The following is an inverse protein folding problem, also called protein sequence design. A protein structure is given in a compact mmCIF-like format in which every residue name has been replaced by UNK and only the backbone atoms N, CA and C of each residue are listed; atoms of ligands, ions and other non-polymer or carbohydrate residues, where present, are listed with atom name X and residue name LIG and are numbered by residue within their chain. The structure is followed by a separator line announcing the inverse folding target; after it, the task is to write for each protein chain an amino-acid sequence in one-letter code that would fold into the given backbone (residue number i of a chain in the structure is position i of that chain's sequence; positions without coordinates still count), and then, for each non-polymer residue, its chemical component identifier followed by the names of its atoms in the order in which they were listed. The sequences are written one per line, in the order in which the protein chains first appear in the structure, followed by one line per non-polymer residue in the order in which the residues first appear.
data_IF_072754478523
#
_entry.id   IF_072754478523
#
_cell.length_a   1.000
_cell.length_b   1.000
_cell.length_c   1.000
_cell.angle_alpha   90.00
_cell.angle_beta   90.00
_cell.angle_gamma   90.00
#
_symmetry.space_group_name_H-M   'P 1'
#
loop_
_entity.id
_entity.type
_entity.pdbx_description
1 polymer ?
#
# COMPACT_ATOMS: atom_id res chain seq x y z
N UNK A 1 31.21 4.99 -1.25
CA UNK A 1 31.43 3.02 -1.07
C UNK A 1 29.58 2.81 -0.62
N UNK A 2 29.15 1.92 -0.93
CA UNK A 2 27.97 1.20 -0.10
C UNK A 2 28.47 0.96 1.17
N UNK A 3 27.16 1.70 2.04
CA UNK A 3 27.38 1.11 3.40
C UNK A 3 26.50 0.41 3.63
N UNK A 4 26.60 -0.90 4.20
CA UNK A 4 25.66 -1.88 4.22
C UNK A 4 24.85 -1.66 5.33
N UNK A 5 23.62 -1.71 5.34
CA UNK A 5 22.45 -0.85 6.53
C UNK A 5 22.32 -2.17 7.70
N UNK A 6 21.86 -3.50 6.80
CA UNK A 6 21.31 -4.48 6.99
C UNK A 6 22.22 -6.05 6.26
N UNK A 7 21.95 -7.19 6.60
CA UNK A 7 22.19 -8.34 5.59
C UNK A 7 21.80 -7.80 4.47
N UNK A 8 20.70 -7.79 4.41
CA UNK A 8 19.59 -7.34 3.46
C UNK A 8 19.26 -5.96 2.53
N UNK A 9 20.09 -5.57 2.69
CA UNK A 9 19.88 -3.53 2.94
C UNK A 9 21.58 -2.93 2.49
N UNK A 10 21.50 -2.37 1.61
CA UNK A 10 22.30 -1.25 1.12
C UNK A 10 22.23 0.06 0.86
N UNK A 11 22.72 0.68 1.72
CA UNK A 11 22.52 2.33 1.16
C UNK A 11 23.90 2.68 0.07
N UNK A 12 23.07 3.56 -1.24
CA UNK A 12 23.45 3.61 -2.34
C UNK A 12 23.80 5.36 -2.41
N UNK A 13 22.96 6.14 -1.99
CA UNK A 13 22.90 7.16 -1.70
C UNK A 13 22.26 8.30 -0.68
N UNK A 14 22.84 9.42 -0.27
CA UNK A 14 22.42 9.94 1.02
C UNK A 14 22.93 12.26 0.50
N UNK A 15 21.77 12.49 0.84
CA UNK A 15 22.03 13.73 0.99
C UNK A 15 23.04 14.16 1.86
N UNK A 16 23.90 15.20 1.28
CA UNK A 16 24.90 15.13 2.20
C UNK A 16 24.33 16.07 3.84
N UNK A 17 25.43 15.92 4.15
CA UNK A 17 24.70 16.96 6.05
C UNK A 17 23.78 16.37 6.40
N UNK A 18 22.93 15.61 5.85
CA UNK A 18 21.41 15.12 6.56
C UNK A 18 21.28 15.28 7.78
N UNK A 19 20.61 16.24 8.41
CA UNK A 19 20.45 15.98 9.96
C UNK A 19 19.33 15.21 10.08
N UNK A 20 19.52 13.96 10.48
CA UNK A 20 18.69 12.59 10.40
C UNK A 20 18.22 12.87 12.14
N UNK A 21 18.34 13.93 12.92
CA UNK A 21 17.97 13.76 14.03
C UNK A 21 17.15 14.93 13.94
N UNK A 22 17.02 15.67 13.35
CA UNK A 22 16.27 16.90 13.20
C UNK A 22 14.88 16.27 12.06
N UNK A 23 14.83 15.26 11.53
CA UNK A 23 13.52 15.11 10.95
C UNK A 23 13.00 14.20 11.95
N UNK A 24 11.06 14.89 11.22
CA UNK A 24 9.99 14.95 11.97
C UNK A 24 9.34 13.19 11.09
N UNK A 25 9.12 13.27 10.10
CA UNK A 25 8.90 12.38 9.03
C UNK A 25 9.35 11.75 8.03
N UNK A 26 9.21 10.64 7.62
CA UNK A 26 10.24 10.02 6.75
C UNK A 26 9.37 9.39 5.61
N UNK A 27 9.42 9.63 4.63
CA UNK A 27 8.43 9.38 3.02
C UNK A 27 9.06 7.95 2.84
N UNK A 28 7.81 7.01 2.64
CA UNK A 28 9.05 5.59 1.95
C UNK A 28 8.33 5.23 0.57
N UNK A 29 8.78 5.58 -0.46
CA UNK A 29 8.80 5.32 -1.76
C UNK A 29 9.54 3.65 -2.49
N UNK A 30 8.64 2.46 -2.58
CA UNK A 30 9.14 1.43 -3.13
C UNK A 30 9.15 2.02 -4.48
N UNK A 31 10.23 1.05 -5.61
CA UNK A 31 10.39 1.27 -6.70
C UNK A 31 10.63 0.09 -7.08
N UNK A 32 10.22 -0.52 -8.37
CA UNK A 32 11.14 -1.49 -8.89
C UNK A 32 10.78 -1.55 -10.56
N UNK A 33 11.86 -1.32 -11.03
CA UNK A 33 11.88 -1.11 -12.95
C UNK A 33 11.26 0.36 -13.13
N UNK A 34 10.93 1.46 -12.19
CA UNK A 34 10.19 2.02 -13.06
C UNK A 34 10.58 3.52 -12.83
N UNK A 35 12.10 4.07 -13.29
CA UNK A 35 12.67 5.02 -12.90
C UNK A 35 11.95 6.21 -13.30
N UNK A 36 11.31 6.37 -14.01
CA UNK A 36 10.34 7.57 -14.60
C UNK A 36 9.23 7.69 -13.64
N UNK A 37 8.63 7.04 -13.56
CA UNK A 37 7.21 7.09 -12.37
C UNK A 37 8.01 7.74 -10.70
N UNK A 38 8.88 6.92 -10.48
CA UNK A 38 9.46 7.48 -9.46
C UNK A 38 10.07 8.77 -9.10
N UNK A 39 10.42 9.21 -10.07
CA UNK A 39 11.70 10.43 -10.22
C UNK A 39 9.96 11.52 -9.99
N UNK A 40 8.92 11.33 -10.82
CA UNK A 40 7.74 12.18 -10.63
C UNK A 40 6.69 12.43 -9.56
N UNK A 41 6.88 10.54 -8.75
CA UNK A 41 6.37 10.78 -7.23
C UNK A 41 7.65 11.33 -6.29
N UNK A 42 8.62 11.60 -6.53
CA UNK A 42 9.47 12.22 -6.00
C UNK A 42 9.71 13.87 -5.60
N UNK A 43 9.17 14.09 -6.92
CA UNK A 43 9.17 15.38 -7.21
C UNK A 43 7.54 15.99 -6.41
N UNK A 44 6.73 15.35 -6.11
CA UNK A 44 5.65 15.25 -6.02
C UNK A 44 5.92 15.65 -4.35
N UNK A 45 6.19 14.78 -3.79
CA UNK A 45 6.68 14.17 -1.84
C UNK A 45 7.61 15.59 -1.87
N UNK A 46 9.24 15.70 -2.59
CA UNK A 46 9.27 17.11 -2.21
C UNK A 46 8.98 18.65 -2.39
N UNK A 47 7.98 18.61 -3.27
CA UNK A 47 6.90 19.57 -2.88
C UNK A 47 5.63 20.14 -2.33
N UNK A 48 5.90 18.98 -1.28
CA UNK A 48 4.58 19.42 -0.32
C UNK A 48 4.65 20.42 0.61
N UNK A 49 4.03 20.69 1.11
CA UNK A 49 3.40 22.34 1.64
C UNK A 49 3.13 21.64 3.06
N UNK A 50 4.02 21.47 3.67
CA UNK A 50 4.32 21.21 5.18
C UNK A 50 5.64 21.69 6.17
N UNK A 51 4.96 22.34 7.82
CA UNK A 51 5.78 22.49 8.54
C UNK A 51 7.45 21.58 9.15
N UNK A 52 6.54 20.18 8.97
CA UNK A 52 7.38 18.88 9.14
C UNK A 52 9.00 19.23 8.36
N UNK A 53 9.89 18.52 8.91
CA UNK A 53 10.99 18.34 8.47
C UNK A 53 10.89 17.09 7.88
N UNK A 54 10.74 16.90 6.88
CA UNK A 54 11.03 15.71 6.23
C UNK A 54 11.84 14.79 5.11
N UNK A 55 12.37 13.76 5.43
CA UNK A 55 12.77 12.99 4.90
C UNK A 55 12.78 11.69 3.70
N UNK A 56 12.89 11.65 2.68
CA UNK A 56 12.05 10.63 1.67
C UNK A 56 13.83 9.46 2.08
N UNK A 57 13.33 8.42 1.71
CA UNK A 57 13.64 6.69 1.39
C UNK A 57 13.05 6.34 0.18
N UNK A 58 13.84 6.26 -0.75
CA UNK A 58 13.48 5.62 -2.04
C UNK A 58 14.20 4.02 -1.77
N UNK A 59 13.03 3.02 -1.66
CA UNK A 59 13.44 1.74 -2.29
C UNK A 59 13.32 1.17 -3.05
N UNK A 60 14.83 0.89 -3.61
CA UNK A 60 14.85 -0.19 -5.40
C UNK A 60 14.94 -1.34 -4.51
N UNK A 61 13.96 -2.05 -5.09
CA UNK A 61 13.72 -3.42 -5.29
C UNK A 61 14.44 -4.57 -6.63
N UNK A 62 14.88 -3.56 -7.44
CA UNK A 62 15.76 -4.65 -8.07
C UNK A 62 17.35 -4.29 -8.15
N UNK A 63 17.56 -5.91 -7.62
CA UNK A 63 19.25 -5.16 -7.27
C UNK A 63 19.62 -5.43 -8.46
N UNK A 64 20.10 -5.70 -9.51
CA UNK A 64 20.69 -6.22 -10.41
C UNK A 64 20.82 -4.84 -11.37
N UNK A 65 19.98 -4.41 -12.00
CA UNK A 65 19.65 -2.68 -13.10
C UNK A 65 19.56 -1.66 -12.14
N UNK A 66 18.51 -1.81 -11.01
CA UNK A 66 18.97 -0.43 -10.56
C UNK A 66 18.51 0.81 -10.94
N UNK A 67 17.56 0.39 -11.98
CA UNK A 67 17.42 1.54 -12.73
C UNK A 67 16.57 2.70 -11.91
N UNK A 68 15.28 2.32 -10.71
CA UNK A 68 15.29 3.32 -9.94
C UNK A 68 15.93 3.85 -9.02
N UNK A 69 17.17 3.68 -8.53
CA UNK A 69 18.16 3.93 -7.87
C UNK A 69 19.31 5.22 -8.47
N UNK A 70 19.38 4.64 -9.76
CA UNK A 70 20.43 4.95 -10.49
C UNK A 70 19.35 6.38 -10.96
N UNK A 71 18.35 6.62 -11.43
CA UNK A 71 17.89 7.73 -11.42
C UNK A 71 17.59 8.78 -10.55
N UNK A 72 17.83 8.13 -8.88
CA UNK A 72 17.43 9.19 -7.84
C UNK A 72 18.39 9.66 -7.31
N UNK A 73 19.58 8.17 -7.18
CA UNK A 73 20.89 8.86 -5.96
C UNK A 73 21.27 10.15 -6.48
N UNK A 74 21.37 10.50 -7.91
CA UNK A 74 22.30 11.98 -8.14
C UNK A 74 21.34 13.41 -7.72
N UNK A 75 19.96 12.86 -7.42
CA UNK A 75 19.23 13.86 -6.35
C UNK A 75 19.41 14.19 -5.17
N UNK A 76 19.67 12.98 -4.81
CA UNK A 76 20.24 12.91 -3.56
C UNK A 76 21.37 13.52 -2.92
N UNK A 77 22.44 12.99 -3.62
CA UNK A 77 24.04 13.54 -3.69
C UNK A 77 24.04 14.93 -3.88
N UNK A 78 23.14 15.60 -4.88
CA UNK A 78 23.51 16.96 -4.78
C UNK A 78 22.39 17.67 -3.71
N UNK A 79 21.98 17.56 -3.30
CA UNK A 79 21.24 18.26 -2.02
C UNK A 79 19.96 18.40 -2.77
N UNK A 80 19.73 17.57 -3.65
CA UNK A 80 18.26 18.26 -3.93
C UNK A 80 16.91 18.09 -3.27
N UNK A 81 16.90 16.69 -2.70
CA UNK A 81 16.04 16.22 -2.17
C UNK A 81 16.92 15.50 -0.28
N UNK A 82 15.77 16.24 0.49
CA UNK A 82 16.90 15.45 2.04
C UNK A 82 15.86 13.85 1.90
N UNK A 83 17.31 13.21 2.40
CA UNK A 83 16.86 11.66 2.42
C UNK A 83 17.83 10.84 2.15
N UNK A 84 17.74 9.44 1.52
CA UNK A 84 18.64 7.93 1.18
C UNK A 84 17.74 7.20 0.14
N UNK A 85 19.23 6.95 -0.54
CA UNK A 85 18.83 5.81 -2.10
C UNK A 85 19.11 4.74 -1.22
N UNK A 86 18.14 3.67 -1.01
CA UNK A 86 18.36 2.20 -0.37
C UNK A 86 18.27 1.12 -1.31
N UNK A 87 18.82 -0.18 -1.35
CA UNK A 87 18.71 -0.87 -2.29
C UNK A 87 18.41 -2.31 -1.08
N UNK A 88 16.81 -2.85 -1.07
CA UNK A 88 16.35 -3.97 -0.48
C UNK A 88 16.42 -4.86 -1.46
N UNK A 89 17.30 -6.12 -1.26
CA UNK A 89 18.28 -6.77 -2.14
C UNK A 89 17.22 -8.48 -2.20
N UNK A 90 16.05 -8.37 -1.07
CA UNK A 90 15.43 -9.34 -1.52
C UNK A 90 14.32 -9.31 -2.39
N UNK A 91 13.76 -9.75 -3.61
CA UNK A 91 12.69 -9.16 -3.83
C UNK A 91 11.50 -9.25 -3.81
N UNK A 92 10.79 -8.81 -4.13
CA UNK A 92 8.95 -8.24 -3.68
C UNK A 92 8.69 -7.43 -2.90
N UNK A 93 7.68 -7.04 -2.80
CA UNK A 93 7.12 -5.73 -2.56
C UNK A 93 7.29 -5.84 -0.67
N UNK A 94 7.14 -6.86 -0.04
CA UNK A 94 6.79 -6.90 1.32
C UNK A 94 8.54 -6.51 1.77
N UNK A 95 9.03 -7.16 1.07
CA UNK A 95 10.65 -6.62 1.37
C UNK A 95 11.44 -5.35 1.09
N UNK A 96 10.78 -4.36 0.20
CA UNK A 96 10.84 -3.19 0.08
C UNK A 96 10.49 -2.29 1.11
N UNK A 97 9.02 -2.64 1.33
CA UNK A 97 8.63 -1.87 2.70
C UNK A 97 9.49 -1.91 4.16
N UNK A 98 9.47 -2.99 4.72
CA UNK A 98 10.62 -3.53 5.53
C UNK A 98 11.70 -3.39 5.66
N UNK A 99 12.41 -2.92 4.48
CA UNK A 99 13.81 -2.42 4.10
C UNK A 99 13.48 -0.88 4.56
N UNK A 100 12.57 -0.21 4.16
CA UNK A 100 12.50 1.14 4.41
C UNK A 100 12.07 1.76 5.48
N UNK A 101 11.34 1.01 6.20
CA UNK A 101 10.71 1.35 7.31
C UNK A 101 12.04 0.56 8.69
N UNK A 102 12.29 -0.78 8.67
CA UNK A 102 13.67 -0.98 9.04
C UNK A 102 14.81 0.15 9.06
N UNK A 103 15.03 1.18 7.93
CA UNK A 103 16.27 2.29 7.73
C UNK A 103 15.45 3.15 8.67
N UNK A 104 14.16 3.71 8.35
CA UNK A 104 13.63 4.91 8.79
C UNK A 104 13.83 4.71 10.16
N UNK A 105 13.55 3.98 10.55
CA UNK A 105 13.28 3.64 12.39
C UNK A 105 14.95 3.43 12.85
N UNK A 106 16.27 3.05 12.57
CA UNK A 106 17.35 3.12 12.63
C UNK A 106 18.03 4.01 12.61
N UNK A 107 17.86 4.84 11.30
CA UNK A 107 18.77 6.34 10.76
C UNK A 107 17.79 7.43 11.34
N UNK A 108 16.48 7.37 11.67
CA UNK A 108 16.03 8.40 11.95
C UNK A 108 15.37 8.52 13.40
N UNK A 109 16.41 9.45 14.92
CA UNK A 109 15.90 8.71 15.97
C UNK A 109 15.07 9.81 16.66
N UNK A 110 14.44 10.78 15.58
CA UNK A 110 13.38 11.31 16.80
C UNK A 110 12.18 11.58 15.51
N UNK A 111 11.99 10.98 14.75
CA UNK A 111 10.96 10.28 13.77
C UNK A 111 9.77 9.99 14.20
N UNK A 112 8.17 11.05 13.74
CA UNK A 112 7.06 10.92 14.71
C UNK A 112 6.52 10.13 13.92
N UNK A 113 6.75 9.68 12.45
CA UNK A 113 5.49 9.40 11.74
C UNK A 113 6.10 8.68 10.51
N UNK A 114 6.03 7.80 9.91
CA UNK A 114 6.30 7.27 8.30
C UNK A 114 5.04 7.06 7.54
N UNK A 115 5.06 8.01 6.44
CA UNK A 115 4.24 7.91 5.43
C UNK A 115 4.83 7.20 4.05
N UNK A 116 3.86 6.57 3.71
CA UNK A 116 3.78 5.85 2.62
C UNK A 116 3.33 6.28 1.02
N UNK A 117 4.10 6.21 0.03
CA UNK A 117 3.43 6.08 -1.07
C UNK A 117 4.22 5.80 -2.08
N UNK A 118 3.05 4.75 -3.69
CA UNK A 118 4.18 3.95 -4.42
C UNK A 118 4.84 4.82 -5.50
N UNK A 119 4.97 4.40 -6.30
CA UNK A 119 6.18 4.80 -7.29
C UNK A 119 5.33 5.61 -8.42
N UNK A 120 3.90 4.64 -8.17
CA UNK A 120 3.25 5.39 -9.68
C UNK A 120 2.20 6.36 -8.66
N UNK A 121 2.48 6.70 -8.49
CA UNK A 121 1.60 7.86 -7.47
C UNK A 121 1.77 9.52 -7.39
N UNK A 122 1.58 10.22 -7.46
CA UNK A 122 1.22 12.13 -7.53
C UNK A 122 0.17 12.41 -6.08
N UNK A 123 1.50 12.81 -5.05
CA UNK A 123 0.89 13.27 -3.81
C UNK A 123 0.42 14.69 -4.19
N UNK A 124 -0.95 14.96 -4.12
CA UNK A 124 -1.46 16.56 -3.30
C UNK A 124 -0.48 17.16 -2.72
N UNK A 125 -0.52 18.52 -2.84
CA UNK A 125 -0.04 19.82 -2.38
C UNK A 125 0.69 19.86 -0.95
N UNK A 126 -0.89 19.57 -0.30
CA UNK A 126 -1.25 19.09 1.24
C UNK A 126 -1.09 18.30 1.67
N UNK A 127 -0.50 17.20 0.81
CA UNK A 127 -1.04 15.34 1.40
C UNK A 127 -0.58 14.81 2.80
N UNK A 128 0.88 15.44 2.85
CA UNK A 128 1.47 15.07 4.38
C UNK A 128 0.85 15.67 5.32
N UNK A 129 0.75 17.10 5.07
CA UNK A 129 0.19 18.35 5.98
C UNK A 129 -1.08 17.51 6.74
N UNK A 130 -2.10 17.44 5.83
CA UNK A 130 -3.63 16.53 5.91
C UNK A 130 -3.78 15.10 6.72
N UNK A 131 -2.56 14.14 6.75
CA UNK A 131 -2.41 13.14 7.03
C UNK A 131 -1.94 13.07 8.93
N UNK A 132 -1.07 14.48 8.97
CA UNK A 132 -0.45 14.51 9.98
C UNK A 132 -1.82 15.28 10.80
N UNK A 133 -2.28 16.35 10.53
CA UNK A 133 -3.29 17.03 11.20
C UNK A 133 -4.72 16.14 11.71
N UNK A 134 -4.57 14.97 10.69
CA UNK A 134 -5.25 13.54 11.03
C UNK A 134 -5.27 13.01 12.27
N UNK A 135 -3.81 12.48 11.76
CA UNK A 135 -3.18 11.57 13.03
C UNK A 135 -3.35 12.64 14.40
N UNK A 136 -2.80 13.28 14.39
CA UNK A 136 -3.45 14.22 15.80
C UNK A 136 -4.23 14.73 16.25
N UNK A 137 -5.04 15.45 15.34
CA UNK A 137 -7.06 15.21 16.01
C UNK A 137 -7.20 14.25 16.27
N UNK A 138 -7.50 12.99 15.76
CA UNK A 138 -7.92 11.65 16.55
C UNK A 138 -6.69 11.29 16.97
N UNK A 139 -5.92 11.30 17.28
CA UNK A 139 -5.09 10.37 17.87
C UNK A 139 -5.26 8.99 17.74
N UNK A 140 -4.82 8.90 16.43
CA UNK A 140 -4.63 7.82 15.35
C UNK A 140 -3.74 7.48 15.40
N UNK A 141 -3.11 5.92 15.32
CA UNK A 141 -1.72 5.27 15.00
C UNK A 141 -1.58 5.57 13.54
N UNK A 142 -2.88 5.01 12.76
CA UNK A 142 -2.74 4.86 11.33
C UNK A 142 -3.82 5.81 10.17
N UNK A 143 -3.47 6.27 9.75
CA UNK A 143 -4.01 7.29 8.58
C UNK A 143 -3.89 6.78 7.31
N UNK A 144 -4.72 7.04 6.87
CA UNK A 144 -5.31 6.84 5.38
C UNK A 144 -5.67 7.78 4.58
N UNK A 145 -5.80 7.58 3.07
CA UNK A 145 -6.02 8.63 2.40
C UNK A 145 -6.74 8.41 0.85
N UNK A 146 -7.25 9.00 -0.05
CA UNK A 146 -7.49 8.15 -1.09
C UNK A 146 -6.61 8.35 -2.02
N UNK A 147 -6.57 6.85 -2.97
CA UNK A 147 -5.81 7.10 -3.77
C UNK A 147 -6.90 6.92 -4.99
N UNK A 148 -6.88 8.29 -6.02
CA UNK A 148 -7.75 8.62 -6.73
C UNK A 148 -7.37 8.34 -8.39
N UNK A 149 -7.78 7.44 -9.17
CA UNK A 149 -7.52 6.95 -10.92
C UNK A 149 -7.44 8.16 -11.46
N UNK A 150 -5.83 8.05 -12.10
CA UNK A 150 -5.62 9.00 -13.46
C UNK A 150 -5.94 8.10 -14.30
N UNK A 151 -6.70 7.82 -15.46
CA UNK A 151 -7.04 6.68 -16.61
C UNK A 151 -6.01 6.80 -17.39
N UNK A 152 -5.11 6.23 -17.84
CA UNK A 152 -4.65 6.17 -19.18
C UNK A 152 -5.67 6.11 -20.85
N UNK A 153 -5.67 6.93 -21.22
CA UNK A 153 -6.69 7.08 -22.37
C UNK A 153 -8.46 7.37 -22.06
N UNK A 154 -8.72 6.95 -23.29
CA UNK A 154 -10.45 7.49 -23.09
C UNK A 154 -11.20 5.90 -22.45
N UNK A 155 -11.66 6.23 -21.14
CA UNK A 155 -12.49 5.79 -20.03
C UNK A 155 -13.84 5.60 -19.96
N UNK A 156 -14.74 4.36 -20.17
CA UNK A 156 -16.05 4.76 -20.45
C UNK A 156 -16.44 5.39 -18.86
N UNK A 157 -17.37 5.97 -18.73
CA UNK A 157 -17.90 6.30 -17.13
C UNK A 157 -18.15 5.38 -16.58
N UNK A 158 -19.07 4.22 -17.14
CA UNK A 158 -19.32 3.01 -15.76
C UNK A 158 -17.76 2.10 -15.56
N UNK A 159 -16.96 1.99 -16.38
CA UNK A 159 -15.67 1.92 -16.08
C UNK A 159 -15.25 2.32 -14.79
N UNK A 160 -15.17 3.78 -14.85
CA UNK A 160 -14.65 4.55 -13.54
C UNK A 160 -15.45 4.68 -12.37
N UNK A 161 -16.61 4.86 -12.72
CA UNK A 161 -17.53 4.08 -11.40
C UNK A 161 -17.55 3.06 -10.68
N UNK A 162 -16.45 1.99 -11.37
CA UNK A 162 -16.62 0.66 -10.71
C UNK A 162 -15.61 1.04 -9.43
N UNK A 163 -16.48 0.00 -8.07
CA UNK A 163 -15.62 0.29 -6.75
C UNK A 163 -14.25 -0.08 -6.64
N UNK A 164 -13.55 -0.91 -7.91
CA UNK A 164 -12.04 -1.06 -7.64
C UNK A 164 -11.47 0.17 -8.20
N UNK A 165 -11.77 1.57 -7.99
CA UNK A 165 -11.00 2.29 -8.32
C UNK A 165 -11.91 3.62 -7.49
N UNK A 166 -12.71 3.09 -6.60
CA UNK A 166 -13.36 4.57 -5.55
C UNK A 166 -12.42 4.00 -4.22
N UNK A 167 -12.29 5.50 -3.91
CA UNK A 167 -11.79 5.66 -2.03
C UNK A 167 -12.58 4.45 -1.35
N UNK A 168 -12.00 4.16 -0.17
CA UNK A 168 -12.65 3.05 0.46
C UNK A 168 -13.85 3.79 1.66
N UNK A 169 -13.39 5.33 1.94
CA UNK A 169 -14.65 6.04 2.21
C UNK A 169 -14.52 7.37 2.07
N UNK A 170 -15.55 7.60 2.81
CA UNK A 170 -15.70 9.18 1.52
C UNK A 170 -15.81 10.55 2.35
N UNK A 171 -15.25 10.53 3.60
CA UNK A 171 -15.47 11.63 4.89
C UNK A 171 -14.36 11.27 5.78
N UNK A 172 -13.66 12.35 6.16
CA UNK A 172 -12.72 12.61 7.40
C UNK A 172 -13.12 11.80 8.55
N UNK A 173 -12.19 11.10 9.16
CA UNK A 173 -12.51 10.49 10.83
C UNK A 173 -12.12 9.48 10.81
N UNK A 174 -12.09 9.12 12.15
CA UNK A 174 -12.30 7.70 12.44
C UNK A 174 -12.68 6.50 11.75
N UNK A 175 -12.24 5.34 11.10
CA UNK A 175 -12.35 3.92 10.54
C UNK A 175 -12.37 3.04 11.32
N UNK A 176 -12.93 1.41 11.03
CA UNK A 176 -12.54 0.17 11.74
C UNK A 176 -11.31 -0.08 11.30
N UNK A 177 -10.88 0.24 10.27
CA UNK A 177 -9.74 0.05 9.53
C UNK A 177 -9.51 0.33 7.85
N UNK A 178 -7.96 0.28 8.15
CA UNK A 178 -7.87 0.75 6.50
C UNK A 178 -7.09 -0.39 5.57
N UNK A 179 -7.26 -0.75 4.41
CA UNK A 179 -7.29 -1.75 3.54
C UNK A 179 -6.14 -1.69 2.23
N UNK A 180 -5.25 0.23 2.57
CA UNK A 180 -3.68 -0.29 1.68
C UNK A 180 -2.99 0.47 2.34
N UNK A 181 -1.89 0.35 1.71
CA UNK A 181 -0.42 1.08 2.02
C UNK A 181 0.55 1.97 1.23
N UNK A 182 -0.87 2.16 -0.04
CA UNK A 182 -0.19 3.08 -1.28
C UNK A 182 -0.38 4.30 -0.21
N UNK A 183 -1.24 5.06 0.23
CA UNK A 183 -1.53 6.23 0.79
C UNK A 183 -1.76 5.96 2.42
N UNK A 184 -0.62 6.06 2.74
CA UNK A 184 -1.02 5.74 4.52
C UNK A 184 0.37 6.73 5.38
N UNK A 185 -0.28 7.22 6.48
CA UNK A 185 0.90 7.90 7.36
C UNK A 185 0.51 6.46 8.81
N UNK A 186 1.77 6.29 9.52
CA UNK A 186 1.79 5.27 10.42
C UNK A 186 2.36 6.33 11.65
N UNK A 187 2.34 6.32 12.85
CA UNK A 187 3.32 6.89 13.93
C UNK A 187 4.74 5.80 14.14
N UNK A 188 5.33 6.05 15.23
CA UNK A 188 6.84 5.54 14.81
C UNK A 188 6.26 4.67 16.59
N UNK A 189 5.63 5.29 17.83
CA UNK A 189 4.87 3.94 18.48
C UNK A 189 4.50 2.96 18.23
N UNK A 190 3.45 2.84 17.36
CA UNK A 190 2.59 1.84 17.03
C UNK A 190 3.14 1.25 15.67
N UNK A 191 4.39 1.62 15.23
CA UNK A 191 5.66 0.35 13.93
C UNK A 191 5.95 -0.17 15.72
N UNK A 192 6.95 0.31 16.35
CA UNK A 192 7.76 0.19 17.70
C UNK A 192 6.82 -1.28 18.34
N UNK A 193 5.71 -1.12 18.45
CA UNK A 193 4.95 -2.29 18.87
C UNK A 193 4.61 -3.18 18.22
N UNK A 194 4.55 -2.88 16.77
CA UNK A 194 4.25 -4.38 15.65
C UNK A 194 5.55 -5.20 16.16
N UNK A 195 5.88 -6.82 15.62
CA UNK A 195 6.76 -7.59 15.53
C UNK A 195 7.23 -7.11 14.20
N UNK A 196 7.94 -7.24 14.06
CA UNK A 196 8.83 -7.32 12.81
C UNK A 196 9.08 -8.95 11.86
N UNK A 197 9.03 -9.12 10.88
CA UNK A 197 8.64 -8.25 9.98
C UNK A 197 7.38 -7.26 9.70
N UNK A 198 7.44 -6.13 10.11
CA UNK A 198 6.08 -5.55 9.46
C UNK A 198 5.25 -5.74 8.48
N UNK A 199 5.75 -6.02 7.25
CA UNK A 199 4.79 -7.11 5.87
C UNK A 199 5.20 -8.58 6.24
N UNK A 200 4.27 -9.45 6.59
CA UNK A 200 4.81 -11.06 6.46
C UNK A 200 5.57 -11.32 4.84
N UNK A 201 6.30 -11.74 5.28
CA UNK A 201 6.80 -12.12 3.64
C UNK A 201 5.99 -13.31 2.69
N UNK A 202 5.61 -13.90 3.17
CA UNK A 202 3.97 -14.59 2.93
C UNK A 202 3.32 -13.75 1.71
N UNK A 203 3.34 -13.40 1.86
CA UNK A 203 2.35 -12.03 0.57
C UNK A 203 2.89 -11.42 -0.41
N UNK A 204 4.50 -11.37 -0.26
CA UNK A 204 5.35 -11.02 -0.82
C UNK A 204 5.43 -11.08 -2.13
N UNK A 205 4.71 -11.60 -3.19
CA UNK A 205 3.92 -12.23 -4.45
C UNK A 205 2.54 -12.42 -4.47
N UNK A 206 2.09 -12.83 -3.71
CA UNK A 206 0.20 -12.54 -3.34
C UNK A 206 -0.15 -11.23 -3.73
N UNK A 207 0.14 -10.72 -2.62
CA UNK A 207 -0.12 -9.05 -2.23
C UNK A 207 -0.92 -9.57 -0.86
N UNK A 208 -1.60 -8.38 -0.13
CA UNK A 208 -2.22 -8.74 1.05
C UNK A 208 -1.73 -8.43 2.21
N UNK A 209 -0.25 -8.44 2.27
CA UNK A 209 0.64 -7.51 3.08
C UNK A 209 -0.12 -6.53 3.97
N UNK A 210 -0.70 -5.66 3.36
CA UNK A 210 -1.41 -4.48 3.53
C UNK A 210 -2.12 -4.92 4.73
N UNK A 211 -3.33 -5.61 4.11
CA UNK A 211 -4.65 -5.66 4.66
C UNK A 211 -4.11 -6.52 5.98
N UNK A 212 -3.22 -7.68 5.78
CA UNK A 212 -2.51 -8.69 6.97
C UNK A 212 -1.77 -7.08 8.40
N UNK A 213 -1.16 -6.30 7.57
CA UNK A 213 -0.43 -5.47 8.46
C UNK A 213 -1.74 -4.83 9.19
N UNK A 214 -2.45 -4.20 8.54
CA UNK A 214 -3.81 -3.61 9.09
C UNK A 214 -4.35 -4.56 10.39
N UNK A 215 -4.88 -6.10 9.95
CA UNK A 215 -5.55 -6.61 10.61
C UNK A 215 -4.45 -6.86 11.91
N UNK A 216 -3.54 -7.15 11.83
CA UNK A 216 -2.62 -7.20 13.11
C UNK A 216 -2.73 -5.81 13.78
N UNK A 217 -2.45 -4.80 13.48
CA UNK A 217 -2.41 -3.02 13.77
C UNK A 217 -3.44 -3.61 14.97
N UNK A 218 -5.34 -3.63 14.35
CA UNK A 218 -6.11 -3.95 14.64
C UNK A 218 -6.48 -4.95 16.06
N UNK A 219 -5.77 -6.16 15.92
CA UNK A 219 -5.96 -6.96 16.59
C UNK A 219 -4.92 -6.58 18.18
N UNK A 220 -4.16 -5.21 17.80
CA UNK A 220 -3.48 -5.01 19.55
C UNK A 220 -3.62 -3.77 19.35
N UNK A 221 -5.32 -3.23 19.15
CA UNK A 221 -6.34 -2.51 19.95
C UNK A 221 -5.44 -1.27 19.21
N UNK A 222 -4.88 -0.82 18.48
CA UNK A 222 -4.57 0.50 17.74
C UNK A 222 -5.61 1.13 16.36
N UNK A 223 -5.66 2.12 16.71
CA UNK A 223 -7.04 3.44 16.20
C UNK A 223 -6.30 3.01 14.89
N UNK A 224 -7.61 3.62 13.71
CA UNK A 224 -7.25 3.90 12.41
C UNK A 224 -8.12 5.46 11.49
N UNK A 225 -7.67 6.40 11.25
CA UNK A 225 -8.83 7.25 10.49
C UNK A 225 -8.61 7.38 9.02
N UNK A 226 -9.32 8.25 8.52
CA UNK A 226 -9.15 8.56 7.28
C UNK A 226 -8.93 9.85 7.14
N UNK A 227 -8.65 10.39 6.02
CA UNK A 227 -8.31 11.94 5.65
C UNK A 227 -8.68 12.15 4.42
N UNK A 228 -9.95 12.33 3.82
CA UNK A 228 -10.62 12.72 2.53
C UNK A 228 -9.10 13.57 1.44
N UNK A 229 -8.94 14.54 2.86
CA UNK A 229 -8.36 15.38 2.16
C UNK A 229 -6.79 15.07 1.80
N UNK A 230 -6.10 14.10 1.98
CA UNK A 230 -4.96 13.46 2.05
C UNK A 230 -4.97 12.81 0.48
N UNK A 231 -4.86 13.27 -0.54
CA UNK A 231 -5.36 12.81 -1.76
C UNK A 231 -3.72 12.31 -2.56
N UNK A 232 -3.84 11.37 -3.31
CA UNK A 232 -3.18 10.98 -4.04
C UNK A 232 -3.64 10.28 -5.22
N UNK A 233 -3.20 10.87 -6.70
CA UNK A 233 -3.53 10.17 -7.67
C UNK A 233 -2.50 9.54 -8.62
N UNK A 234 -3.46 8.22 -8.60
CA UNK A 234 -2.61 6.76 -9.10
C UNK A 234 -2.96 6.58 -10.50
N UNK A 235 -1.93 6.58 -11.39
CA UNK A 235 -1.79 6.34 -12.73
C UNK A 235 -2.66 5.07 -12.80
N UNK A 236 -3.52 4.85 -13.78
CA UNK A 236 -4.19 3.94 -13.82
C UNK A 236 -4.07 3.29 -15.75
N UNK A 237 -3.38 2.30 -15.68
CA UNK A 237 -2.82 2.19 -17.22
C UNK A 237 -4.04 1.38 -17.96
N UNK A 238 -3.92 1.17 -19.58
CA UNK A 238 -5.39 0.87 -20.08
C UNK A 238 -5.47 -0.32 -19.73
N UNK A 239 -4.64 -1.80 -19.48
CA UNK A 239 -4.60 -3.07 -19.12
C UNK A 239 -5.35 -3.05 -18.22
N UNK A 240 -5.47 -2.18 -16.87
CA UNK A 240 -6.01 -2.34 -15.46
C UNK A 240 -7.64 -2.21 -15.94
N UNK A 241 -8.11 -1.46 -16.95
CA UNK A 241 -9.48 -1.38 -17.46
C UNK A 241 -10.09 -2.04 -18.41
N UNK A 242 -10.11 -3.44 -17.97
CA UNK A 242 -10.40 -4.88 -18.47
C UNK A 242 -11.08 -5.60 -18.17
N UNK A 243 -12.39 -5.95 -18.44
CA UNK A 243 -13.18 -7.11 -17.89
C UNK A 243 -12.59 -8.04 -17.09
N UNK A 244 -11.35 -9.07 -17.91
CA UNK A 244 -10.38 -10.33 -17.30
C UNK A 244 -9.65 -9.34 -16.32
N UNK A 245 -8.86 -7.93 -15.94
CA UNK A 245 -8.20 -7.55 -14.98
C UNK A 245 -9.15 -7.53 -13.66
N UNK A 246 -10.09 -6.82 -13.65
CA UNK A 246 -11.11 -6.83 -12.48
C UNK A 246 -11.60 -8.22 -12.38
N UNK A 247 -12.08 -8.89 -12.48
CA UNK A 247 -12.51 -10.21 -12.77
C UNK A 247 -11.25 -11.27 -11.57
N UNK A 248 -10.25 -11.06 -12.51
CA UNK A 248 -8.71 -11.29 -11.47
C UNK A 248 -8.43 -10.86 -10.31
N UNK A 249 -8.71 -9.37 -10.11
CA UNK A 249 -8.75 -8.32 -8.99
C UNK A 249 -9.54 -8.88 -7.99
N UNK A 250 -10.86 -9.07 -8.10
CA UNK A 250 -12.00 -9.30 -7.41
C UNK A 250 -11.59 -11.02 -7.06
N UNK A 251 -11.13 -11.90 -7.69
CA UNK A 251 -10.61 -13.40 -7.51
C UNK A 251 -9.90 -13.34 -6.26
N UNK A 252 -9.04 -12.27 -6.43
CA UNK A 252 -7.49 -11.96 -5.77
C UNK A 252 -7.96 -12.12 -4.24
N UNK A 253 -9.00 -10.98 -4.43
CA UNK A 253 -9.35 -10.28 -3.21
C UNK A 253 -9.84 -11.01 -2.20
N UNK A 254 -11.10 -12.00 -2.91
CA UNK A 254 -11.47 -12.56 -2.52
C UNK A 254 -10.77 -13.97 -1.62
N UNK A 255 -9.38 -14.78 -2.58
CA UNK A 255 -8.79 -15.56 -2.14
C UNK A 255 -8.00 -14.42 -1.01
N UNK A 256 -7.17 -14.07 -0.93
CA UNK A 256 -6.67 -12.98 0.44
C UNK A 256 -7.33 -12.65 1.69
N UNK A 257 -8.59 -12.41 1.87
CA UNK A 257 -9.35 -11.87 2.78
C UNK A 257 -10.19 -13.69 3.36
N UNK A 258 -9.87 -14.90 2.73
CA UNK A 258 -9.84 -16.05 3.17
C UNK A 258 -8.51 -16.42 4.03
N UNK A 259 -8.03 -16.21 3.32
CA UNK A 259 -6.03 -16.59 3.67
C UNK A 259 -5.93 -15.67 5.23
N UNK A 260 -6.17 -14.55 4.95
CA UNK A 260 -6.22 -14.40 6.59
C UNK A 260 -6.96 -14.43 7.14
N UNK A 261 -7.86 -14.56 7.15
CA UNK A 261 -9.18 -15.23 8.57
C UNK A 261 -8.39 -16.05 8.59
N UNK A 262 -8.21 -17.38 8.17
CA UNK A 262 -7.54 -18.66 8.48
C UNK A 262 -6.19 -18.34 9.25
N UNK A 263 -5.28 -17.27 8.58
CA UNK A 263 -3.80 -17.15 9.25
C UNK A 263 -4.36 -16.65 11.08
N UNK A 264 -5.78 -16.35 11.08
CA UNK A 264 -6.25 -15.44 12.55
C UNK A 264 -6.42 -16.56 12.99
N UNK A 265 -7.45 -18.11 12.51
CA UNK A 265 -8.19 -19.04 13.19
C UNK A 265 -6.99 -19.64 14.23
N UNK A 266 -7.16 -19.56 15.32
CA UNK A 266 -6.27 -20.61 16.06
C UNK A 266 -7.03 -21.87 16.63
N UNK A 267 -8.12 -22.23 16.42
CA UNK A 267 -7.97 -23.26 16.19
C UNK A 267 -8.82 -24.58 15.22
N UNK A 268 -9.18 -25.33 15.23
CA UNK A 268 -9.99 -26.62 14.05
C UNK A 268 -11.52 -25.60 13.77
N UNK A 269 -12.09 -25.30 15.33
CA UNK A 269 -13.53 -24.75 14.99
C UNK A 269 -13.28 -23.36 14.19
N UNK A 270 -12.06 -22.55 14.49
CA UNK A 270 -12.17 -21.42 13.57
C UNK A 270 -11.36 -21.54 12.12
N UNK A 271 -10.57 -22.61 11.85
CA UNK A 271 -11.00 -22.71 10.09
C UNK A 271 -12.17 -23.16 9.78
N UNK A 272 -12.92 -24.20 10.50
CA UNK A 272 -14.27 -24.37 10.10
C UNK A 272 -15.10 -23.26 9.75
N UNK A 273 -15.13 -22.32 10.87
CA UNK A 273 -15.96 -20.92 10.42
C UNK A 273 -15.82 -20.09 9.12
N UNK A 274 -14.71 -20.16 8.75
CA UNK A 274 -13.90 -18.98 8.06
C UNK A 274 -14.70 -19.78 6.59
N UNK A 275 -14.33 -21.38 6.47
CA UNK A 275 -15.00 -22.00 5.37
C UNK A 275 -16.89 -21.76 5.33
N UNK A 276 -17.07 -21.70 6.10
CA UNK A 276 -18.68 -21.73 6.52
C UNK A 276 -19.17 -20.82 6.02
N UNK A 277 -18.23 -19.32 6.86
CA UNK A 277 -18.67 -18.26 6.08
C UNK A 277 -18.17 -18.17 4.45
N UNK A 278 -17.24 -18.27 4.12
CA UNK A 278 -17.17 -18.54 2.32
C UNK A 278 -18.03 -19.03 1.78
N UNK A 279 -18.76 -20.57 2.02
CA UNK A 279 -19.83 -21.09 1.47
C UNK A 279 -21.17 -19.92 1.44
N UNK A 280 -21.27 -19.78 2.97
CA UNK A 280 -22.50 -18.35 2.76
C UNK A 280 -22.57 -17.19 2.16
N UNK A 281 -21.08 -16.69 1.94
CA UNK A 281 -20.71 -15.68 0.93
C UNK A 281 -21.24 -16.11 -0.45
N UNK A 282 -20.77 -17.19 -0.47
CA UNK A 282 -21.24 -17.64 -2.05
C UNK A 282 -22.91 -17.88 -2.37
N UNK A 283 -23.26 -18.40 -1.32
CA UNK A 283 -24.98 -18.66 -1.61
C UNK A 283 -25.66 -16.99 -1.63
N UNK A 284 -25.06 -16.27 -1.07
CA UNK A 284 -25.76 -14.94 -0.68
C UNK A 284 -24.99 -14.05 -2.06
N UNK A 285 -24.18 -14.52 -2.99
CA UNK A 285 -23.79 -13.50 -3.75
C UNK A 285 -24.05 -13.18 -5.11
N UNK A 286 -25.31 -14.32 -5.40
CA UNK A 286 -25.99 -13.85 -6.27
C UNK A 286 -27.37 -13.19 -6.55
N UNK A 287 -27.90 -12.90 -4.91
CA UNK A 287 -28.49 -12.07 -4.55
C UNK A 287 -28.27 -10.48 -4.38
N UNK A 288 -26.51 -10.79 -4.30
CA UNK A 288 -25.79 -9.09 -3.83
C UNK A 288 -26.11 -8.89 -5.13
N UNK A 289 -25.57 -9.68 -6.19
CA UNK A 289 -25.08 -9.20 -7.07
C UNK A 289 -26.28 -8.51 -7.94
N UNK A 290 -27.61 -9.16 -7.98
CA UNK A 290 -28.65 -8.41 -8.36
C UNK A 290 -28.95 -7.59 -7.96
N UNK A 291 -28.73 -7.07 -6.47
CA UNK A 291 -29.17 -6.06 -5.87
C UNK A 291 -28.02 -4.77 -6.44
N UNK A 292 -26.70 -5.41 -6.41
CA UNK A 292 -26.15 -4.22 -7.38
C UNK A 292 -26.32 -4.07 -8.83
N UNK A 293 -26.99 -4.80 -9.39
CA UNK A 293 -27.27 -4.55 -10.70
C UNK A 293 -28.79 -3.89 -11.13
N UNK A 294 -29.37 -3.65 -10.20
CA UNK A 294 -30.43 -2.88 -10.00
C UNK A 294 -30.18 -1.12 -9.49
N UNK A 295 -28.85 -1.06 -8.64
CA UNK A 295 -28.90 0.24 -8.14
C UNK A 295 -27.37 0.54 -9.35
N UNK A 296 -26.74 -0.25 -9.82
CA UNK A 296 -26.11 0.49 -10.57
C UNK A 296 -26.11 0.17 -12.79
N UNK A 297 -26.67 -0.57 -12.73
CA UNK A 297 -26.80 -0.46 -13.72
C UNK A 297 -25.59 -1.06 -15.18
N UNK A 298 -24.98 -1.75 -14.34
CA UNK A 298 -23.74 -2.20 -14.79
C UNK A 298 -23.04 -3.90 -14.19
N UNK A 299 -23.56 -4.50 -15.58
CA UNK A 299 -23.02 -5.70 -15.19
C UNK A 299 -21.66 -6.39 -14.64
N UNK A 300 -20.67 -5.19 -15.02
CA UNK A 300 -19.27 -5.54 -14.34
C UNK A 300 -19.50 -5.11 -12.95
N UNK A 301 -20.13 -4.22 -11.92
CA UNK A 301 -19.98 -3.87 -10.65
C UNK A 301 -20.73 -5.06 -10.11
N UNK A 302 -21.71 -5.27 -10.74
CA UNK A 302 -22.75 -6.30 -10.51
C UNK A 302 -22.22 -7.81 -10.32
N UNK A 303 -21.38 -8.44 -10.70
CA UNK A 303 -20.85 -9.72 -10.86
C UNK A 303 -19.34 -9.90 -9.74
N UNK A 304 -19.28 -8.39 -9.60
CA UNK A 304 -17.94 -8.47 -8.29
C UNK A 304 -17.93 -9.16 -6.93
N UNK A 305 -18.93 -9.11 -6.61
CA UNK A 305 -19.34 -10.01 -5.08
C UNK A 305 -19.18 -11.67 -5.58
N UNK A 306 -19.96 -11.76 -6.67
CA UNK A 306 -20.05 -13.28 -6.77
C UNK A 306 -17.97 -13.66 -7.03
N UNK A 307 -17.50 -12.90 -7.78
CA UNK A 307 -15.97 -12.96 -7.85
C UNK A 307 -15.03 -12.74 -6.76
N UNK A 308 -15.70 -12.62 -5.70
CA UNK A 308 -14.52 -12.32 -4.30
C UNK A 308 -15.16 -14.28 -3.70
N UNK A 309 -16.88 -13.79 -3.64
CA UNK A 309 -16.80 -15.50 -3.24
C UNK A 309 -16.82 -16.60 -3.86
N UNK A 310 -16.10 -16.62 -5.02
CA UNK A 310 -15.03 -17.90 -5.71
C UNK A 310 -14.00 -17.25 -5.54
N UNK A 311 -13.40 -16.57 -5.60
CA UNK A 311 -12.27 -15.85 -4.92
C UNK A 311 -11.60 -16.98 -3.27
N UNK A 312 -12.75 -16.77 -2.54
CA UNK A 312 -12.79 -17.39 -1.17
C UNK A 312 -12.73 -18.57 -1.28
N UNK A 313 -13.61 -19.74 -1.86
CA UNK A 313 -13.46 -21.22 -2.39
C UNK A 313 -12.40 -21.68 -3.11
N UNK A 314 -11.92 -20.59 -4.22
CA UNK A 314 -10.76 -21.26 -4.33
C UNK A 314 -9.53 -21.17 -3.46
N UNK A 315 -9.43 -20.39 -2.52
CA UNK A 315 -7.91 -20.48 -1.50
C UNK A 315 -8.73 -21.80 -1.01
N UNK A 316 -9.80 -22.00 -0.58
CA UNK A 316 -9.81 -23.50 0.90
C UNK A 316 -9.26 -24.63 -0.45
N UNK A 317 -9.03 -24.22 -1.57
CA UNK A 317 -8.28 -25.72 -2.50
C UNK A 317 -6.71 -24.91 -2.64
N UNK A 318 -6.25 -24.31 -2.02
CA UNK A 318 -4.55 -24.06 -1.63
C UNK A 318 -4.62 -23.37 -3.45
N UNK A 319 -5.61 -22.55 -3.76
CA UNK A 319 -5.07 -21.97 -5.16
C UNK A 319 -4.71 -19.90 -4.18
N UNK A 320 -3.00 -20.14 -4.62
CA UNK A 320 -2.81 -18.86 -4.70
C UNK A 320 -2.45 -17.72 -6.04
N UNK A 321 -2.61 -17.25 -5.94
CA UNK A 321 -2.45 -15.94 -7.64
C UNK A 321 -1.46 -14.96 -7.14
N UNK A 322 -0.33 -15.01 -7.24
CA UNK A 322 1.12 -14.89 -7.11
C UNK A 322 1.43 -13.22 -8.42
N UNK A 323 0.01 -12.75 -8.33
CA UNK A 323 -0.02 -11.76 -9.15
C UNK A 323 1.18 -10.47 -9.22
N UNK A 324 2.28 -10.21 -8.38
CA UNK A 324 3.25 -9.44 -8.16
C UNK A 324 4.70 -10.33 -8.11
N UNK A 325 4.91 -11.39 -8.85
CA UNK A 325 5.74 -12.10 -9.21
C UNK A 325 6.28 -11.48 -10.49
N UNK A 326 5.28 -11.15 -11.28
CA UNK A 326 5.81 -10.83 -12.70
C UNK A 326 4.74 -9.37 -12.92
N UNK A 327 5.13 -7.93 -12.28
CA UNK A 327 4.45 -7.18 -12.21
C UNK A 327 4.48 -6.08 -13.51
N UNK A 328 5.32 -6.67 -14.44
CA UNK A 328 5.33 -6.32 -15.97
C UNK A 328 3.78 -6.64 -16.55
N UNK A 329 2.84 -7.63 -15.87
CA UNK A 329 1.42 -8.15 -16.36
C UNK A 329 0.27 -7.51 -15.77
N UNK A 330 0.74 -6.59 -14.61
CA UNK A 330 -0.49 -5.91 -13.35
C UNK A 330 -0.68 -4.66 -14.20
#
# INVERSE_FOLDING_TARGET
MKQRLADNISLVAQTPDLDCAAVDIVVTIPTFKRPEHVLETLRSVSNQKTQHNVAIIVMENEAEAREGANACSPLFEAGTHDGLVIIAHDRGNCCAYNAGWFTALTKFPNLKYIAVIDDDEIAAPQWLENLCATAEKHDASFVGGPQLPVFEGAVNEKWKSHQVFKPHYETTGMVDILYSSGNLLVRRDALKAMPQPFFDLAFNFTGGGDADLMRRAKDKGFDFAWCTEAEIHETVPERRVTWGWIQKRALRNGQLSALIAHRRAKSTWGHLKVILHSLALLAVSPVRSLFQLVRSGSVLSSLYPVHIALGRIASEFGYANEQYRNPEQN
#
